data_IF_360075074169
#
_entry.id   IF_360075074169
#
_cell.length_a   1.000
_cell.length_b   1.000
_cell.length_c   1.000
_cell.angle_alpha   90.00
_cell.angle_beta   90.00
_cell.angle_gamma   90.00
#
_symmetry.space_group_name_H-M   'P 1'
#
loop_
_entity.id
_entity.type
_entity.pdbx_description
1 polymer ?
#
# COMPACT_ATOMS: atom_id res chain seq x y z
N UNK A 1 34.39 14.84 -20.15
CA UNK A 1 34.82 13.20 -19.53
C UNK A 1 34.40 12.08 -18.70
N UNK A 2 32.90 11.53 -18.99
CA UNK A 2 32.68 10.75 -17.53
C UNK A 2 31.18 11.40 -17.04
N UNK A 3 30.34 10.46 -17.33
CA UNK A 3 29.45 9.68 -17.84
C UNK A 3 29.02 8.37 -17.01
N UNK A 4 27.89 8.80 -16.58
CA UNK A 4 26.91 7.29 -15.74
C UNK A 4 25.21 8.36 -15.93
N UNK A 5 24.76 7.57 -16.75
CA UNK A 5 23.90 6.58 -17.37
C UNK A 5 23.04 5.71 -16.23
N UNK A 6 21.96 5.87 -15.71
CA UNK A 6 21.62 5.10 -15.57
C UNK A 6 19.46 5.67 -15.06
N UNK A 7 18.94 5.62 -16.68
CA UNK A 7 17.61 5.88 -15.91
C UNK A 7 17.13 4.60 -15.45
N UNK A 8 15.65 4.89 -14.72
CA UNK A 8 14.31 4.41 -14.16
C UNK A 8 14.35 4.45 -13.21
N UNK A 9 12.81 4.88 -12.75
CA UNK A 9 11.84 4.56 -13.15
C UNK A 9 10.70 5.25 -13.37
N UNK A 10 10.04 5.43 -15.24
CA UNK A 10 8.76 5.85 -15.07
C UNK A 10 8.26 4.93 -14.33
N UNK A 11 7.32 5.04 -13.74
CA UNK A 11 6.49 4.64 -12.77
C UNK A 11 5.13 4.88 -13.81
N UNK A 12 4.53 4.82 -14.67
CA UNK A 12 3.48 5.40 -15.44
C UNK A 12 2.46 4.40 -14.41
N UNK A 13 1.77 4.93 -13.58
CA UNK A 13 0.92 3.93 -12.85
C UNK A 13 -0.78 4.01 -13.51
N UNK A 14 -0.53 3.09 -14.24
CA UNK A 14 -1.71 3.09 -15.40
C UNK A 14 -2.64 3.48 -14.62
N UNK A 15 -3.64 3.77 -15.32
CA UNK A 15 -5.39 4.10 -15.59
C UNK A 15 -5.61 2.64 -15.62
N UNK A 16 -6.01 1.94 -14.59
CA UNK A 16 -7.09 0.59 -14.55
C UNK A 16 -8.47 1.48 -13.35
N UNK A 17 -9.37 1.73 -14.46
CA UNK A 17 -10.22 1.98 -13.62
C UNK A 17 -10.98 0.14 -12.88
N UNK A 18 -10.68 -0.07 -11.53
CA UNK A 18 -10.55 -0.76 -10.81
C UNK A 18 -10.78 -0.15 -9.21
N UNK A 19 -12.12 0.01 -9.27
CA UNK A 19 -12.73 0.35 -8.35
C UNK A 19 -11.70 0.52 -6.96
N UNK A 20 -11.28 2.04 -7.03
CA UNK A 20 -10.39 2.68 -6.33
C UNK A 20 -10.71 2.74 -4.88
N UNK A 21 -10.02 2.22 -3.97
CA UNK A 21 -10.65 2.55 -2.45
C UNK A 21 -10.01 3.27 -1.73
N UNK A 22 -10.46 4.41 -0.49
CA UNK A 22 -9.78 5.17 -0.13
C UNK A 22 -9.31 4.56 1.58
N UNK A 23 -8.54 3.72 1.86
CA UNK A 23 -7.38 3.08 3.13
C UNK A 23 -7.52 4.07 3.70
N UNK A 24 -7.79 4.03 5.08
CA UNK A 24 -8.09 5.31 6.78
C UNK A 24 -6.55 4.11 7.06
N UNK A 25 -5.42 4.53 7.18
CA UNK A 25 -4.36 3.68 8.44
C UNK A 25 -4.04 4.85 9.14
N UNK A 26 -3.67 4.60 10.18
CA UNK A 26 -3.13 5.01 11.47
C UNK A 26 -1.87 4.06 11.88
N UNK A 27 -0.23 4.89 11.84
CA UNK A 27 0.30 4.45 11.99
C UNK A 27 0.75 4.44 13.64
N UNK A 28 1.69 3.39 14.07
CA UNK A 28 2.24 3.24 15.31
C UNK A 28 2.62 4.89 15.95
N UNK A 29 3.00 5.13 15.10
CA UNK A 29 3.80 6.61 15.36
C UNK A 29 2.58 7.62 15.96
N UNK A 30 1.33 7.40 15.62
CA UNK A 30 0.21 8.77 15.89
C UNK A 30 -0.09 9.56 14.59
N UNK A 31 0.66 9.08 13.66
CA UNK A 31 0.18 9.26 11.99
C UNK A 31 -0.98 8.85 11.67
N UNK A 32 -2.09 9.86 11.38
CA UNK A 32 -3.16 9.18 10.26
C UNK A 32 -2.98 9.86 9.04
N UNK A 33 -3.32 9.05 7.81
CA UNK A 33 -3.51 9.24 6.34
C UNK A 33 -4.42 8.18 6.20
N UNK A 34 -5.10 8.76 4.46
CA UNK A 34 -5.66 8.22 3.47
C UNK A 34 -4.88 7.78 2.13
N UNK A 35 -4.82 6.71 2.12
CA UNK A 35 -4.09 6.01 0.50
C UNK A 35 -5.64 5.53 -0.45
N UNK A 36 -5.46 5.61 -1.59
CA UNK A 36 -5.98 5.12 -2.64
C UNK A 36 -5.33 3.85 -3.22
N UNK A 37 -5.88 3.04 -3.35
CA UNK A 37 -5.32 1.97 -3.49
C UNK A 37 -7.06 0.88 -4.58
N UNK A 38 -6.80 -0.08 -4.96
CA UNK A 38 -7.53 -0.87 -5.11
C UNK A 38 -7.76 -2.20 -4.59
N UNK A 39 -8.77 -2.78 -4.22
CA UNK A 39 -8.95 -3.92 -3.61
C UNK A 39 -8.73 -5.18 -3.69
N UNK A 40 -8.60 -5.36 -5.32
CA UNK A 40 -8.07 -6.42 -6.01
C UNK A 40 -6.44 -6.10 -6.08
N UNK A 41 -5.48 -5.30 -5.94
CA UNK A 41 -4.16 -5.43 -4.75
C UNK A 41 -3.88 -6.18 -3.57
N UNK A 42 -2.73 -6.76 -3.81
CA UNK A 42 -2.09 -7.73 -2.44
C UNK A 42 -2.05 -6.75 -1.71
N UNK A 43 -1.94 -7.28 -0.64
CA UNK A 43 -1.66 -6.65 1.00
C UNK A 43 -0.26 -5.94 0.59
N UNK A 44 0.86 -6.90 0.22
CA UNK A 44 2.37 -6.31 -0.36
C UNK A 44 2.25 -5.06 -1.15
N UNK A 45 1.65 -4.54 -2.34
CA UNK A 45 1.55 -4.02 -2.88
C UNK A 45 1.00 -2.53 -1.64
N UNK A 46 -0.31 -2.91 -1.03
CA UNK A 46 -0.81 -1.74 -0.06
C UNK A 46 0.91 -1.28 1.06
N UNK A 47 1.66 -2.14 1.50
CA UNK A 47 2.34 -1.99 2.01
C UNK A 47 3.64 -1.41 1.69
N UNK A 48 4.05 -1.89 0.51
CA UNK A 48 4.71 -0.57 -0.31
C UNK A 48 4.26 1.26 -0.37
N UNK A 49 3.05 0.85 -0.61
CA UNK A 49 2.40 2.88 -0.83
C UNK A 49 2.78 2.82 0.37
N UNK A 50 2.06 2.24 1.42
CA UNK A 50 2.05 3.35 2.90
C UNK A 50 3.35 2.87 3.42
N UNK A 51 4.41 2.27 3.17
CA UNK A 51 5.74 2.25 3.56
C UNK A 51 6.60 3.93 3.02
N UNK A 52 5.86 4.13 1.84
CA UNK A 52 6.30 5.50 1.03
C UNK A 52 5.62 6.66 2.43
N UNK A 53 4.69 6.27 2.99
CA UNK A 53 3.80 7.35 3.47
C UNK A 53 3.74 7.59 5.09
N UNK A 54 4.50 6.36 5.75
CA UNK A 54 4.48 6.55 7.26
C UNK A 54 6.33 5.80 7.66
N UNK A 55 7.19 5.96 6.69
CA UNK A 55 8.86 6.24 6.57
C UNK A 55 9.00 4.60 7.28
N UNK A 56 7.95 3.57 7.21
CA UNK A 56 8.01 2.58 7.93
C UNK A 56 8.79 1.22 6.55
N UNK A 57 9.22 0.33 6.53
CA UNK A 57 9.74 -0.46 5.38
C UNK A 57 8.33 -1.49 5.69
N UNK A 58 8.02 -1.66 4.75
CA UNK A 58 6.95 -3.02 4.59
C UNK A 58 7.00 -4.41 4.93
N UNK A 59 8.13 -4.74 5.59
CA UNK A 59 8.58 -6.23 6.12
C UNK A 59 8.52 -5.90 7.27
N UNK A 60 8.65 -4.67 7.95
CA UNK A 60 8.33 -4.32 9.87
C UNK A 60 6.87 -3.55 9.56
N UNK A 61 6.12 -3.11 9.00
CA UNK A 61 4.63 -3.14 9.00
C UNK A 61 4.05 -4.19 9.35
N UNK A 62 2.98 -4.04 10.48
CA UNK A 62 1.83 -4.74 11.35
C UNK A 62 0.36 -4.33 10.53
N UNK A 63 0.21 -4.32 9.73
CA UNK A 63 -1.46 -3.92 9.17
C UNK A 63 -2.30 -4.80 10.40
N UNK A 64 -3.30 -4.60 10.99
CA UNK A 64 -4.26 -5.21 11.62
C UNK A 64 -5.46 -4.71 11.34
N UNK A 65 -6.32 -5.35 11.03
CA UNK A 65 -7.93 -5.37 10.66
C UNK A 65 -8.62 -6.46 11.45
N UNK A 66 -9.70 -6.00 11.99
CA UNK A 66 -10.67 -6.53 12.98
C UNK A 66 -10.63 -7.54 13.73
N UNK A 67 -9.07 -6.93 14.23
CA UNK A 67 -8.06 -8.04 15.08
C UNK A 67 -7.06 -9.28 14.47
N UNK A 68 -7.38 -8.98 13.27
CA UNK A 68 -6.62 -10.07 12.45
C UNK A 68 -4.99 -9.33 11.25
N UNK A 69 -4.17 -10.18 11.64
CA UNK A 69 -2.87 -9.35 11.25
C UNK A 69 -2.89 -9.87 9.59
N UNK A 70 -2.83 -8.98 8.50
CA UNK A 70 -3.01 -8.87 7.32
C UNK A 70 -1.61 -9.76 6.87
N UNK A 71 -1.85 -10.59 6.20
CA UNK A 71 -0.84 -11.71 5.20
C UNK A 71 -0.59 -11.04 3.34
N UNK A 72 0.88 -10.86 3.43
CA UNK A 72 1.45 -10.81 1.71
C UNK A 72 0.56 -11.43 0.98
N UNK A 73 0.03 -12.84 1.19
CA UNK A 73 0.00 -13.83 0.40
C UNK A 73 -1.62 -13.65 0.06
N UNK A 74 -2.42 -12.65 0.35
CA UNK A 74 -3.85 -12.05 0.47
C UNK A 74 -4.40 -10.66 -0.26
N UNK A 75 -5.34 -10.72 -0.49
CA UNK A 75 -5.90 -9.30 -1.45
C UNK A 75 -6.47 -8.85 -0.19
N UNK A 76 -6.83 -6.79 -0.33
CA UNK A 76 -7.65 -6.51 0.43
C UNK A 76 -9.15 -6.69 0.74
N UNK A 77 -9.75 -7.40 -0.50
CA UNK A 77 -10.88 -7.61 -0.14
C UNK A 77 -11.24 -9.39 0.04
N UNK A 78 -10.20 -9.98 -0.07
CA UNK A 78 -10.11 -11.16 0.78
C UNK A 78 -10.51 -10.48 2.14
N UNK A 79 -9.49 -10.18 2.95
CA UNK A 79 -10.19 -9.64 4.40
C UNK A 79 -11.27 -8.47 4.71
N UNK A 80 -12.17 -8.45 3.60
CA UNK A 80 -13.72 -7.98 4.11
C UNK A 80 -13.37 -6.56 3.84
N UNK A 81 -11.59 -5.60 3.63
CA UNK A 81 -12.24 -4.10 3.58
C UNK A 81 -12.95 -3.35 3.14
N UNK A 82 -14.61 -3.76 3.09
CA UNK A 82 -15.52 -2.75 2.48
C UNK A 82 -15.64 -2.11 3.31
N UNK A 83 -15.96 -0.78 3.06
CA UNK A 83 -16.01 0.56 3.08
C UNK A 83 -17.33 0.11 3.98
N UNK A 84 -17.51 0.36 5.46
CA UNK A 84 -19.17 0.46 5.66
C UNK A 84 -18.97 2.35 6.03
#
# INVERSE_FOLDING_TARGET
MGGDAATTAESATSESNAAEVNINIRCSNGSKFSVQISLDSVVRSFKDVVAGSCDIPADQQRLIYKGRILKDDQTLQSYGILFV
#
